data_IF_080204970063
#
_entry.id   IF_080204970063
#
_cell.length_a   1.000
_cell.length_b   1.000
_cell.length_c   1.000
_cell.angle_alpha   90.00
_cell.angle_beta   90.00
_cell.angle_gamma   90.00
#
_symmetry.space_group_name_H-M   'P 1'
#
loop_
_entity.id
_entity.type
_entity.pdbx_description
1 polymer ?
#
# COMPACT_ATOMS: atom_id res chain seq x y z
N UNK A 1 -18.82 3.65 -5.70
CA UNK A 1 -18.26 4.71 -4.74
C UNK A 1 -16.86 5.65 -4.66
N UNK A 2 -16.61 6.60 -4.37
CA UNK A 2 -15.59 7.47 -4.37
C UNK A 2 -14.26 7.65 -2.76
N UNK A 3 -13.54 7.54 -3.36
CA UNK A 3 -12.36 7.48 -2.27
C UNK A 3 -11.34 8.80 -2.89
N UNK A 4 -11.04 10.10 -1.91
CA UNK A 4 -10.47 10.98 -1.71
C UNK A 4 -9.08 10.68 -1.54
N UNK A 5 -8.11 10.68 -2.70
CA UNK A 5 -6.76 10.76 -2.16
C UNK A 5 -5.78 11.84 -2.27
N UNK A 6 -5.23 12.59 -1.53
CA UNK A 6 -4.40 13.69 -1.41
C UNK A 6 -2.67 13.60 -1.37
N UNK A 7 -2.41 14.02 -2.55
CA UNK A 7 -1.09 13.62 -3.39
C UNK A 7 -0.72 14.44 -2.94
N UNK A 8 0.83 14.73 -2.19
CA UNK A 8 1.84 15.85 -1.99
C UNK A 8 2.59 16.18 -3.37
N UNK A 9 2.77 17.28 -3.71
CA UNK A 9 3.47 17.85 -4.65
C UNK A 9 4.87 18.47 -3.98
N UNK A 10 6.15 17.68 -4.41
CA UNK A 10 7.03 18.71 -3.87
C UNK A 10 7.62 20.35 -4.83
N UNK A 11 7.52 21.13 -4.47
CA UNK A 11 7.71 22.47 -4.76
C UNK A 11 9.42 22.35 -4.74
N UNK A 12 10.51 22.53 -5.97
CA UNK A 12 11.32 23.11 -5.85
C UNK A 12 11.27 24.66 -6.68
N UNK A 13 11.98 25.59 -6.37
CA UNK A 13 11.94 27.03 -7.51
C UNK A 13 13.09 26.33 -8.63
N UNK A 14 11.96 27.42 -9.48
CA UNK A 14 12.93 27.41 -10.94
C UNK A 14 13.40 29.15 -10.72
N UNK A 15 14.55 29.50 -11.01
CA UNK A 15 14.98 30.59 -11.37
C UNK A 15 15.05 30.75 -12.54
N UNK A 16 14.39 32.42 -13.09
CA UNK A 16 14.64 33.02 -13.92
C UNK A 16 15.31 33.14 -15.07
N UNK A 17 15.08 32.75 -16.35
CA UNK A 17 16.15 33.72 -17.49
C UNK A 17 15.96 32.83 -19.06
N UNK A 18 14.45 33.21 -19.80
CA UNK A 18 14.65 32.95 -21.39
C UNK A 18 13.41 33.58 -21.68
N UNK A 19 13.16 34.58 -21.40
CA UNK A 19 11.61 34.86 -22.19
C UNK A 19 11.75 35.07 -23.77
N UNK A 20 12.44 35.05 -24.08
CA UNK A 20 13.11 35.47 -25.84
C UNK A 20 13.05 34.04 -27.07
N UNK A 21 12.54 32.78 -26.07
CA UNK A 21 12.31 31.76 -27.00
C UNK A 21 10.91 30.97 -26.98
N UNK A 22 9.79 32.33 -26.86
CA UNK A 22 8.29 31.46 -26.41
C UNK A 22 7.50 31.89 -27.42
N UNK A 23 7.47 31.78 -28.75
CA UNK A 23 6.74 32.09 -29.88
C UNK A 23 6.53 31.10 -30.68
N UNK A 24 7.88 29.55 -30.84
CA UNK A 24 7.80 28.87 -32.00
C UNK A 24 7.22 27.48 -31.41
N UNK A 25 6.59 27.37 -29.82
CA UNK A 25 6.37 26.19 -29.67
C UNK A 25 4.89 25.54 -29.38
N UNK A 26 3.95 26.55 -29.88
CA UNK A 26 2.72 27.14 -29.58
C UNK A 26 1.53 25.80 -30.29
N UNK A 27 2.10 24.97 -31.03
CA UNK A 27 1.11 24.03 -31.97
C UNK A 27 1.52 22.63 -31.66
N UNK A 28 1.85 22.13 -30.67
CA UNK A 28 1.76 21.15 -30.34
C UNK A 28 1.71 20.44 -29.04
N UNK A 29 0.99 21.43 -28.74
CA UNK A 29 0.68 21.38 -26.82
C UNK A 29 -0.72 20.61 -26.72
N UNK A 30 -1.54 20.15 -27.66
CA UNK A 30 -2.21 19.26 -27.51
C UNK A 30 -2.56 18.02 -27.03
N UNK A 31 -1.61 17.21 -27.48
CA UNK A 31 -1.83 16.06 -26.87
C UNK A 31 -1.14 15.34 -25.50
N UNK A 32 -0.65 16.43 -24.59
CA UNK A 32 0.14 16.08 -23.34
C UNK A 32 -0.73 16.02 -22.23
N UNK A 33 -2.33 16.13 -22.10
CA UNK A 33 -2.91 16.34 -20.95
C UNK A 33 -3.78 15.44 -20.43
N UNK A 34 -2.66 14.03 -20.30
CA UNK A 34 -3.29 12.71 -19.49
C UNK A 34 -2.15 12.33 -18.34
N UNK A 35 -1.31 12.96 -18.08
CA UNK A 35 -0.31 12.78 -16.97
C UNK A 35 -0.41 13.23 -15.97
N UNK A 36 -1.72 14.01 -15.40
CA UNK A 36 -1.53 14.89 -14.40
C UNK A 36 -2.28 14.21 -12.94
N UNK A 37 -2.74 12.70 -13.13
CA UNK A 37 -3.02 11.80 -11.98
C UNK A 37 -1.85 10.92 -11.89
N UNK A 38 -0.97 10.53 -12.45
CA UNK A 38 0.08 9.49 -12.57
C UNK A 38 -0.07 8.05 -12.13
N UNK A 39 -1.20 7.52 -11.77
CA UNK A 39 -1.81 6.34 -11.19
C UNK A 39 -2.40 5.54 -12.27
N UNK A 40 -1.66 4.42 -12.99
CA UNK A 40 -2.25 3.47 -14.44
C UNK A 40 -2.87 2.93 -13.62
N UNK A 41 -4.10 2.45 -14.43
CA UNK A 41 -5.28 2.16 -14.54
C UNK A 41 -4.39 0.20 -13.91
N UNK A 42 -4.75 -0.15 -12.62
CA UNK A 42 -4.01 -1.26 -12.29
C UNK A 42 -4.88 -2.69 -13.06
N UNK A 43 -4.15 -3.48 -13.49
CA UNK A 43 -4.46 -4.95 -14.04
C UNK A 43 -4.79 -5.75 -13.47
N UNK A 44 -5.49 -6.58 -13.29
CA UNK A 44 -5.72 -7.92 -13.24
C UNK A 44 -4.40 -8.47 -13.53
N UNK A 45 -4.14 -9.24 -12.54
CA UNK A 45 -2.78 -10.42 -12.48
C UNK A 45 -3.41 -11.57 -12.22
N UNK A 46 -2.23 -12.63 -12.45
CA UNK A 46 -2.56 -14.45 -12.32
C UNK A 46 -1.95 -14.72 -11.34
N UNK A 47 -2.08 -15.30 -10.22
CA UNK A 47 -0.94 -16.00 -9.45
C UNK A 47 0.16 -16.25 -9.84
N UNK A 48 0.53 -16.64 -11.28
CA UNK A 48 1.95 -16.83 -11.32
C UNK A 48 2.59 -15.30 -11.34
N UNK A 49 1.95 -14.14 -11.90
CA UNK A 49 2.72 -13.20 -11.97
C UNK A 49 2.26 -12.84 -10.35
N UNK A 50 1.73 -12.29 -9.91
CA UNK A 50 1.86 -12.26 -8.12
C UNK A 50 2.99 -13.28 -7.19
N UNK A 51 3.12 -13.97 -7.60
CA UNK A 51 4.07 -15.26 -6.95
C UNK A 51 5.61 -14.71 -7.30
N UNK A 52 5.43 -14.81 -8.84
CA UNK A 52 6.72 -14.45 -9.33
C UNK A 52 7.39 -13.34 -8.75
N UNK A 53 6.01 -11.97 -8.72
CA UNK A 53 6.92 -10.79 -8.54
C UNK A 53 7.13 -10.54 -6.65
N UNK A 54 6.46 -11.44 -5.96
CA UNK A 54 7.07 -11.71 -4.89
C UNK A 54 8.49 -12.30 -4.47
N UNK A 55 9.03 -13.54 -5.03
CA UNK A 55 10.01 -14.27 -5.00
C UNK A 55 11.03 -13.07 -5.29
N UNK A 56 10.89 -12.04 -6.57
CA UNK A 56 12.30 -11.16 -6.40
C UNK A 56 11.94 -10.05 -5.16
N UNK A 57 11.61 -10.07 -4.12
CA UNK A 57 11.64 -9.29 -3.18
C UNK A 57 12.68 -9.57 -2.35
N UNK A 58 13.21 -8.72 -1.13
CA UNK A 58 13.77 -9.25 -0.61
C UNK A 58 13.44 -10.13 0.74
N UNK A 59 14.39 -11.06 1.10
CA UNK A 59 14.24 -12.46 2.08
C UNK A 59 15.07 -12.49 3.01
N UNK A 60 14.06 -12.18 4.16
CA UNK A 60 14.51 -12.52 5.60
C UNK A 60 14.23 -13.43 6.41
N UNK A 61 14.39 -14.36 7.72
CA UNK A 61 13.58 -14.99 8.19
C UNK A 61 12.44 -14.72 9.15
N UNK A 62 12.25 -13.34 9.05
CA UNK A 62 11.34 -13.12 10.22
C UNK A 62 10.50 -11.84 9.35
N UNK A 63 10.41 -12.22 7.91
CA UNK A 63 9.35 -11.51 6.88
C UNK A 63 8.71 -12.47 5.78
N UNK A 64 7.11 -12.14 5.97
CA UNK A 64 6.44 -13.55 5.08
C UNK A 64 5.45 -12.39 4.71
N UNK A 65 5.29 -12.88 3.13
CA UNK A 65 4.82 -12.80 1.98
C UNK A 65 3.62 -13.36 1.63
N UNK A 66 2.41 -12.75 1.81
CA UNK A 66 0.93 -13.44 1.80
C UNK A 66 0.21 -12.48 0.83
N UNK A 67 -1.36 -13.17 0.25
CA UNK A 67 -2.16 -12.95 -0.51
C UNK A 67 -3.35 -12.99 0.26
N UNK A 68 -4.33 -12.67 -0.06
CA UNK A 68 -5.91 -12.74 0.43
C UNK A 68 -6.14 -13.98 -0.71
N UNK A 69 -7.01 -14.99 0.19
CA UNK A 69 -7.42 -16.28 -0.48
C UNK A 69 -8.59 -15.78 -1.48
N UNK A 70 -9.63 -15.14 -0.74
CA UNK A 70 -10.81 -14.61 -1.57
C UNK A 70 -11.11 -12.92 -1.21
N UNK A 71 -11.29 -12.34 -1.77
CA UNK A 71 -12.23 -10.94 -1.83
C UNK A 71 -13.79 -11.43 -3.02
N UNK A 72 -14.60 -11.40 -2.03
CA UNK A 72 -16.18 -11.78 -2.58
C UNK A 72 -17.03 -10.86 -3.27
N UNK A 73 -16.07 -9.36 -2.43
CA UNK A 73 -17.34 -8.45 -3.57
C UNK A 73 -16.25 -6.87 -4.33
N UNK A 74 -16.57 -6.02 -4.55
CA UNK A 74 -16.35 -5.07 -5.42
C UNK A 74 -15.59 -3.48 -4.09
N UNK A 75 -16.07 -3.95 -3.23
CA UNK A 75 -16.18 -2.90 -2.49
C UNK A 75 -14.71 -3.19 -0.78
N UNK A 76 -15.07 -4.80 -0.58
CA UNK A 76 -13.67 -5.35 -0.26
C UNK A 76 -12.49 -5.06 -1.32
N UNK A 77 -12.47 -5.44 -2.24
CA UNK A 77 -11.42 -5.34 -3.52
C UNK A 77 -10.64 -4.40 -3.67
N UNK A 78 -11.45 -2.64 -3.73
CA UNK A 78 -10.96 -1.98 -3.44
C UNK A 78 -10.42 -1.19 -2.32
N UNK A 79 -11.16 -1.76 -0.98
CA UNK A 79 -10.27 -1.30 0.37
C UNK A 79 -8.97 -1.98 0.33
N UNK A 80 -8.99 -3.28 -0.49
CA UNK A 80 -7.83 -3.68 0.08
C UNK A 80 -6.98 -3.30 -0.83
N UNK A 81 -7.17 -3.02 -2.43
CA UNK A 81 -6.39 -2.25 -3.15
C UNK A 81 -5.89 -1.21 -2.42
N UNK A 82 -6.62 -0.25 -2.58
CA UNK A 82 -6.36 1.53 -1.71
C UNK A 82 -5.28 0.93 -0.60
N UNK A 83 -6.02 -0.03 0.10
CA UNK A 83 -4.69 -0.07 1.37
C UNK A 83 -3.54 -0.41 0.96
N UNK A 84 -3.34 -1.11 -0.07
CA UNK A 84 -1.56 -1.13 -0.97
C UNK A 84 -1.36 0.10 -1.34
N UNK A 85 -1.81 1.18 -1.70
CA UNK A 85 -1.58 2.15 -1.81
C UNK A 85 -1.14 3.25 -1.11
N UNK A 86 -1.45 2.95 0.21
CA UNK A 86 -1.20 4.13 0.98
C UNK A 86 0.01 3.79 2.53
N UNK A 87 0.35 2.96 1.30
CA UNK A 87 2.01 2.33 2.30
C UNK A 87 1.96 2.37 3.70
N UNK A 88 1.03 2.23 4.66
CA UNK A 88 0.67 1.81 5.84
C UNK A 88 1.28 0.58 6.54
N UNK A 89 1.71 0.76 7.96
CA UNK A 89 2.05 -0.54 8.27
C UNK A 89 1.04 -0.79 9.69
N UNK A 90 0.71 -1.35 10.17
CA UNK A 90 -0.25 -1.96 11.35
C UNK A 90 1.02 -2.85 12.35
N UNK A 91 0.52 -2.74 13.67
CA UNK A 91 1.59 -3.31 14.68
C UNK A 91 0.38 -4.00 15.91
N UNK A 92 0.99 -5.46 16.04
CA UNK A 92 -0.11 -5.95 16.80
C UNK A 92 1.09 -6.90 17.93
N UNK A 93 0.75 -6.90 19.02
CA UNK A 93 1.05 -7.57 20.15
C UNK A 93 0.93 -9.05 19.88
N UNK A 94 2.02 -9.78 20.72
CA UNK A 94 1.63 -11.59 20.70
C UNK A 94 0.05 -11.79 20.44
N UNK A 95 -0.79 -11.48 20.95
CA UNK A 95 -2.09 -11.90 21.68
C UNK A 95 -3.00 -11.49 19.92
N UNK A 96 -2.05 -11.10 19.07
CA UNK A 96 -3.33 -10.71 17.71
C UNK A 96 -3.98 -8.96 18.05
N UNK A 97 -3.46 -8.56 18.69
CA UNK A 97 -4.36 -7.07 19.72
C UNK A 97 -3.54 -5.97 18.52
N UNK A 98 -4.18 -4.97 17.80
CA UNK A 98 -3.77 -3.98 17.41
C UNK A 98 -3.11 -3.12 18.26
N UNK A 99 -2.21 -2.28 18.21
CA UNK A 99 -1.18 -1.78 18.84
C UNK A 99 -1.48 -0.10 17.98
N UNK A 100 -2.00 0.77 18.93
CA UNK A 100 -1.67 2.57 18.27
C UNK A 100 -1.09 3.32 19.30
N UNK A 101 -0.74 4.20 18.44
CA UNK A 101 -0.05 5.28 19.17
C UNK A 101 -0.72 6.68 19.28
N UNK A 102 -1.01 7.65 20.12
CA UNK A 102 -1.92 8.21 20.26
C UNK A 102 -3.42 8.38 19.36
N UNK A 103 -3.95 7.07 19.64
CA UNK A 103 -5.45 6.63 18.74
C UNK A 103 -5.02 6.29 17.93
N UNK A 104 -3.74 6.53 16.96
CA UNK A 104 -3.87 6.45 15.37
C UNK A 104 -3.11 4.65 14.84
N UNK A 105 -4.02 3.84 14.44
CA UNK A 105 -3.95 3.00 14.29
C UNK A 105 -2.65 2.17 13.20
N UNK A 106 -2.06 2.96 12.63
CA UNK A 106 -1.40 2.98 11.44
C UNK A 106 -0.07 3.72 11.67
N UNK A 107 1.31 2.99 11.50
CA UNK A 107 2.31 3.50 11.30
C UNK A 107 2.63 4.21 9.87
N UNK A 108 2.37 5.85 10.21
CA UNK A 108 3.35 6.13 8.69
C UNK A 108 4.92 6.91 9.17
N UNK A 109 5.18 7.91 8.69
CA UNK A 109 6.77 8.40 8.75
C UNK A 109 6.53 8.69 9.84
N UNK A 110 5.98 9.37 10.54
CA UNK A 110 6.52 10.20 11.78
C UNK A 110 6.50 8.88 13.14
N UNK A 111 5.46 8.08 12.64
CA UNK A 111 5.16 7.12 13.68
C UNK A 111 6.57 5.64 13.69
N UNK A 112 7.06 5.83 12.36
CA UNK A 112 8.21 5.39 12.13
C UNK A 112 9.54 5.65 12.89
N UNK A 113 10.24 7.17 13.06
CA UNK A 113 10.50 8.04 12.91
C UNK A 113 10.75 8.05 14.42
N UNK A 114 9.51 7.80 14.60
CA UNK A 114 9.52 7.42 16.97
C UNK A 114 10.06 6.07 16.94
N UNK A 115 9.79 5.40 16.44
CA UNK A 115 10.08 3.70 16.65
C UNK A 115 11.64 3.47 16.70
N UNK A 116 12.44 4.48 15.80
CA UNK A 116 13.87 4.06 15.40
C UNK A 116 14.34 4.87 16.67
N UNK A 117 13.71 5.97 17.02
CA UNK A 117 14.48 6.70 18.23
C UNK A 117 13.87 6.15 19.52
N UNK A 118 12.82 5.05 20.00
CA UNK A 118 12.14 4.97 21.15
C UNK A 118 12.12 2.81 20.96
N UNK A 119 11.32 2.62 21.48
CA UNK A 119 10.74 1.56 21.35
C UNK A 119 8.93 1.42 21.34
N UNK A 120 8.50 0.36 20.83
CA UNK A 120 7.36 -0.13 20.42
C UNK A 120 6.53 -0.07 21.23
N UNK A 121 7.28 -1.12 22.72
CA UNK A 121 6.81 -1.01 24.35
C UNK A 121 6.14 0.27 25.11
N UNK A 122 7.57 1.21 24.64
CA UNK A 122 6.79 2.80 25.05
C UNK A 122 6.03 3.38 24.69
N UNK A 123 6.09 3.46 23.38
CA UNK A 123 5.07 4.42 22.52
C UNK A 123 3.56 3.81 22.10
N UNK A 124 3.62 2.95 22.29
CA UNK A 124 1.94 1.96 21.71
C UNK A 124 1.70 1.56 22.74
N UNK A 125 0.19 1.68 22.70
CA UNK A 125 -0.81 1.00 23.59
C UNK A 125 -2.08 -0.03 22.24
N UNK A 126 -2.69 -0.44 23.53
CA UNK A 126 -3.56 -1.51 22.41
C UNK A 126 -4.63 -0.53 22.38
N UNK A 127 -5.35 -0.43 21.06
CA UNK A 127 -6.52 0.18 20.52
C UNK A 127 -7.23 0.67 20.95
N UNK A 128 -7.96 1.55 21.28
CA UNK A 128 -9.41 1.58 21.89
C UNK A 128 -10.20 1.75 21.47
N UNK A 129 -10.18 0.95 20.19
CA UNK A 129 -11.68 1.04 19.27
C UNK A 129 -11.35 -0.17 17.89
N UNK A 130 -11.60 -1.60 18.83
CA UNK A 130 -11.10 -2.68 18.12
C UNK A 130 -12.64 -2.88 17.10
N UNK A 131 -12.61 -3.10 16.32
CA UNK A 131 -13.50 -3.96 15.11
C UNK A 131 -12.93 -5.05 15.52
N UNK A 132 -13.50 -6.16 15.19
CA UNK A 132 -13.44 -7.73 15.12
C UNK A 132 -12.62 -8.05 14.04
N UNK A 133 -12.54 -7.25 13.06
CA UNK A 133 -12.69 -7.44 11.49
C UNK A 133 -10.68 -6.55 11.89
N UNK A 134 -10.57 -6.09 12.39
CA UNK A 134 -8.69 -5.89 12.68
C UNK A 134 -8.10 -6.75 13.55
N UNK A 135 -8.38 -7.56 14.03
CA UNK A 135 -7.58 -8.77 15.23
C UNK A 135 -6.80 -9.55 13.93
N UNK A 136 -5.78 -9.93 14.40
CA UNK A 136 -4.73 -10.40 13.10
C UNK A 136 -4.41 -11.79 13.57
N UNK A 137 -5.88 -12.30 13.61
CA UNK A 137 -6.06 -14.06 13.80
C UNK A 137 -7.17 -14.13 12.43
N UNK A 138 -8.44 -13.00 12.78
CA UNK A 138 -8.91 -12.93 11.29
C UNK A 138 -8.29 -12.46 10.36
N UNK A 139 -7.51 -11.28 10.53
CA UNK A 139 -6.61 -11.44 8.74
C UNK A 139 -5.97 -12.51 8.40
N UNK A 140 -5.23 -13.26 9.53
CA UNK A 140 -4.52 -14.48 9.22
C UNK A 140 -5.19 -15.79 8.56
N UNK A 141 -6.48 -15.95 8.90
CA UNK A 141 -7.62 -16.20 8.60
C UNK A 141 -7.93 -16.34 7.01
N UNK A 142 -8.09 -15.04 6.62
CA UNK A 142 -8.02 -14.23 5.45
C UNK A 142 -6.99 -14.62 4.33
N UNK A 143 -6.36 -14.81 4.34
CA UNK A 143 -4.93 -15.12 3.63
C UNK A 143 -4.09 -16.27 3.50
N UNK A 144 -3.38 -16.46 2.47
CA UNK A 144 -2.78 -17.66 1.96
C UNK A 144 -0.81 -16.57 1.92
N UNK A 145 -0.13 -17.24 2.87
CA UNK A 145 1.26 -16.86 2.59
C UNK A 145 1.76 -18.21 1.56
N UNK A 146 2.70 -17.25 0.81
CA UNK A 146 3.07 -17.63 -0.69
C UNK A 146 4.95 -18.30 -0.37
N UNK A 147 5.14 -17.51 0.49
CA UNK A 147 6.52 -18.81 0.82
C UNK A 147 6.87 -18.54 2.56
N UNK A 148 7.00 -19.52 3.54
CA UNK A 148 6.99 -19.58 4.86
C UNK A 148 5.89 -20.11 5.55
N UNK A 149 5.74 -20.76 6.46
CA UNK A 149 4.72 -21.01 7.22
C UNK A 149 4.78 -20.14 8.55
N UNK A 150 3.72 -19.10 9.12
CA UNK A 150 3.57 -18.07 9.94
C UNK A 150 3.43 -18.82 11.05
N UNK A 151 4.11 -19.07 11.99
CA UNK A 151 4.05 -19.43 13.02
C UNK A 151 4.60 -18.08 14.17
N UNK A 152 3.32 -17.26 14.66
CA UNK A 152 3.06 -16.13 15.08
C UNK A 152 3.99 -16.57 16.60
N UNK A 153 5.63 -16.46 16.26
CA UNK A 153 6.06 -16.82 17.85
C UNK A 153 7.04 -15.96 17.94
N UNK A 154 6.36 -14.23 18.36
CA UNK A 154 7.41 -13.09 18.22
C UNK A 154 6.59 -12.05 18.57
N UNK A 155 7.27 -11.67 19.83
CA UNK A 155 6.21 -10.46 20.60
C UNK A 155 5.53 -9.40 19.64
N UNK A 156 5.78 -8.75 18.63
CA UNK A 156 5.68 -8.16 17.58
C UNK A 156 5.22 -8.40 15.74
N UNK A 157 4.19 -8.05 15.35
CA UNK A 157 3.99 -8.62 14.27
C UNK A 157 3.40 -7.33 13.36
N UNK A 158 4.19 -6.76 12.49
CA UNK A 158 4.19 -5.51 11.92
C UNK A 158 3.47 -6.26 10.09
N UNK A 159 2.30 -5.74 9.82
CA UNK A 159 0.97 -6.13 8.93
C UNK A 159 1.38 -4.97 7.99
N UNK A 160 1.85 -5.07 6.73
CA UNK A 160 2.31 -4.07 5.82
C UNK A 160 1.60 -4.32 4.49
N UNK A 161 0.43 -3.69 3.80
CA UNK A 161 -0.17 -3.65 3.06
C UNK A 161 0.66 -3.03 1.38
N UNK A 162 0.60 -3.92 0.33
CA UNK A 162 0.61 -3.28 -0.97
C UNK A 162 0.85 -3.96 -2.31
N UNK A 163 0.86 -3.16 -3.40
CA UNK A 163 1.03 -3.18 -4.58
C UNK A 163 1.73 -2.83 -5.43
N UNK A 164 1.91 -3.58 -6.74
CA UNK A 164 1.92 -2.71 -7.48
C UNK A 164 2.14 -1.71 -8.38
N UNK A 165 0.88 -1.02 -8.20
CA UNK A 165 -0.30 0.00 -8.97
C UNK A 165 0.58 1.02 -8.30
N UNK A 166 1.75 0.99 -7.33
CA UNK A 166 2.57 1.95 -6.39
C UNK A 166 3.95 1.57 -7.10
N UNK A 167 4.65 2.43 -7.97
CA UNK A 167 6.27 1.68 -8.74
C UNK A 167 6.92 1.14 -7.68
N UNK A 168 7.17 -0.34 -8.28
CA UNK A 168 8.26 -1.31 -7.73
C UNK A 168 9.47 -0.95 -7.04
N UNK A 169 10.05 0.08 -7.41
CA UNK A 169 11.10 0.80 -7.19
C UNK A 169 10.60 1.28 -6.01
N UNK A 170 10.18 2.28 -6.03
CA UNK A 170 9.40 3.03 -4.42
C UNK A 170 9.25 2.26 -3.50
N UNK A 171 8.53 0.90 -3.99
CA UNK A 171 8.19 0.14 -2.77
C UNK A 171 9.41 -0.12 -2.50
N UNK A 172 10.86 -0.85 -2.69
CA UNK A 172 11.64 -1.16 -2.46
C UNK A 172 12.54 -0.48 -1.66
N UNK A 173 12.24 0.90 -2.10
CA UNK A 173 13.15 1.97 -0.59
C UNK A 173 12.28 2.19 0.45
N UNK A 174 10.54 2.38 0.22
CA UNK A 174 9.74 2.38 1.43
C UNK A 174 10.27 1.39 2.10
N UNK A 175 9.96 -0.27 1.95
CA UNK A 175 10.17 -1.41 2.52
C UNK A 175 11.66 -1.43 3.31
N UNK A 176 12.82 -1.07 2.82
CA UNK A 176 13.86 -0.75 3.35
C UNK A 176 14.00 0.19 4.29
N UNK A 177 13.19 1.75 4.36
CA UNK A 177 13.38 2.48 5.19
C UNK A 177 12.46 2.09 6.24
N UNK A 178 10.97 1.55 5.58
CA UNK A 178 10.10 1.10 7.10
C UNK A 178 11.25 0.24 7.68
N UNK A 179 11.69 -0.75 7.21
CA UNK A 179 12.03 -2.06 8.22
C UNK A 179 13.59 -1.57 8.82
N UNK A 180 14.01 -0.49 8.48
CA UNK A 180 15.40 0.12 9.54
C UNK A 180 14.79 1.07 10.74
N UNK A 181 13.89 1.16 10.40
CA UNK A 181 12.96 1.90 11.64
C UNK A 181 12.87 0.95 12.83
N UNK A 182 12.51 -0.40 12.37
CA UNK A 182 12.77 -1.44 13.35
C UNK A 182 13.85 -2.08 14.02
N UNK A 183 14.86 -1.34 13.43
CA UNK A 183 15.80 -2.12 13.45
C UNK A 183 16.38 -2.62 15.11
N UNK A 184 16.01 -1.30 15.82
CA UNK A 184 16.23 -1.97 17.52
C UNK A 184 15.37 -2.44 18.20
N UNK A 185 14.28 -2.91 17.51
CA UNK A 185 13.51 -3.67 18.01
C UNK A 185 13.71 -5.54 18.21
N UNK A 186 13.85 -6.00 19.00
CA UNK A 186 14.02 -7.33 18.98
C UNK A 186 12.90 -7.90 19.06
N UNK A 187 12.51 -9.38 18.05
CA UNK A 187 11.86 -10.07 18.16
C UNK A 187 10.77 -9.30 17.36
N UNK A 188 10.58 -9.01 16.25
CA UNK A 188 9.51 -8.30 15.28
C UNK A 188 9.59 -9.31 14.04
N UNK A 189 8.59 -9.66 13.70
CA UNK A 189 7.85 -10.32 12.11
C UNK A 189 7.08 -9.23 11.75
N UNK A 190 7.48 -9.53 9.60
CA UNK A 190 6.53 -8.75 9.28
C UNK A 190 6.00 -9.45 8.61
N UNK A 191 4.53 -9.33 8.34
CA UNK A 191 3.88 -9.87 7.52
C UNK A 191 3.20 -8.89 6.08
N UNK A 192 3.90 -8.89 4.70
CA UNK A 192 3.56 -8.03 4.06
C UNK A 192 2.56 -8.82 2.97
N UNK A 193 1.27 -8.22 2.86
CA UNK A 193 -0.16 -8.69 2.19
C UNK A 193 0.20 -7.66 0.85
N UNK A 194 -0.02 -8.67 -0.33
CA UNK A 194 -0.28 -7.86 -1.77
C UNK A 194 -1.19 -8.25 -1.88
N UNK A 195 -1.90 -6.66 -2.67
CA UNK A 195 -2.66 -6.38 -2.61
C UNK A 195 -3.13 -6.05 -4.21
N UNK A 196 -2.76 -6.15 -4.78
CA UNK A 196 -2.79 -6.14 -6.34
C UNK A 196 -3.97 -6.99 -6.81
N UNK A 197 -4.66 -6.61 -8.00
CA UNK A 197 -6.12 -7.22 -8.31
C UNK A 197 -6.06 -8.30 -8.74
N UNK A 198 -6.19 -9.57 -8.10
CA UNK A 198 -6.19 -11.06 -8.64
C UNK A 198 -7.24 -12.02 -9.22
N UNK A 199 -7.11 -12.66 -10.14
CA UNK A 199 -7.60 -13.24 -10.88
C UNK A 199 -8.04 -14.30 -9.63
N UNK A 200 -7.82 -14.41 -8.47
CA UNK A 200 -8.39 -15.32 -7.55
C UNK A 200 -9.65 -14.69 -7.04
N UNK A 201 -9.83 -13.24 -7.23
CA UNK A 201 -11.04 -12.54 -6.70
C UNK A 201 -12.11 -12.94 -7.96
N UNK A 202 -11.75 -13.80 -8.53
CA UNK A 202 -12.56 -13.87 -9.66
C UNK A 202 -12.65 -12.80 -10.46
N UNK A 203 -11.41 -12.03 -11.01
CA UNK A 203 -11.93 -11.30 -11.94
C UNK A 203 -11.05 -11.44 -13.26
N UNK A 204 -10.96 -11.16 -13.99
CA UNK A 204 -10.47 -11.69 -15.48
C UNK A 204 -9.00 -11.11 -16.03
N UNK A 205 -7.94 -11.87 -15.86
CA UNK A 205 -6.82 -11.75 -15.93
C UNK A 205 -6.29 -10.95 -16.84
N UNK A 206 -5.56 -9.91 -16.65
CA UNK A 206 -4.97 -9.14 -17.94
C UNK A 206 -6.08 -7.90 -18.59
N UNK A 207 -6.89 -8.08 -17.80
CA UNK A 207 -8.16 -6.62 -17.93
C UNK A 207 -7.44 -5.58 -16.55
N UNK A 208 -7.83 -4.21 -16.98
CA UNK A 208 -7.37 -3.03 -16.79
C UNK A 208 -8.46 -2.64 -15.73
N UNK A 209 -8.54 -2.40 -14.30
CA UNK A 209 -9.46 -1.53 -13.66
C UNK A 209 -9.40 -0.09 -13.84
N UNK A 210 -10.71 0.49 -14.99
CA UNK A 210 -10.48 2.23 -15.21
C UNK A 210 -10.56 2.45 -13.44
N UNK A 211 -9.35 4.03 -13.83
CA UNK A 211 -9.35 4.58 -12.61
C UNK A 211 -9.51 5.98 -12.93
N UNK A 212 -10.55 6.91 -12.77
CA UNK A 212 -10.96 8.31 -13.01
C UNK A 212 -10.83 9.61 -12.16
N UNK A 213 -9.79 9.71 -12.30
CA UNK A 213 -9.40 11.10 -11.23
C UNK A 213 -9.54 12.29 -11.58
N UNK A 214 -10.25 12.78 -10.86
CA UNK A 214 -10.89 14.23 -10.87
C UNK A 214 -10.52 15.61 -9.94
N UNK A 215 -9.54 15.82 -10.43
CA UNK A 215 -9.06 17.09 -9.62
C UNK A 215 -10.16 18.17 -8.60
N UNK A 216 -9.51 18.10 -7.89
CA UNK A 216 -10.60 19.30 -6.44
C UNK A 216 -10.12 20.05 -6.42
N UNK A 217 -9.10 20.78 -6.99
CA UNK A 217 -8.01 21.63 -6.43
C UNK A 217 -7.17 21.20 -5.46
N UNK A 218 -6.48 22.14 -5.25
CA UNK A 218 -5.21 22.25 -3.76
C UNK A 218 -4.45 20.89 -4.29
N UNK A 219 -4.66 19.93 -5.47
CA UNK A 219 -3.41 18.62 -5.53
C UNK A 219 -4.23 17.98 -5.02
N UNK A 220 -5.57 17.50 -4.23
CA UNK A 220 -6.20 16.84 -3.97
C UNK A 220 -7.22 16.45 -5.12
N UNK A 221 -7.55 14.84 -5.45
CA UNK A 221 -7.91 14.48 -6.03
C UNK A 221 -8.99 12.91 -5.86
N UNK A 222 -10.01 13.25 -6.23
CA UNK A 222 -11.14 12.16 -6.26
C UNK A 222 -11.06 11.10 -7.06
N UNK A 223 -11.02 10.18 -6.89
CA UNK A 223 -10.71 8.59 -7.46
C UNK A 223 -11.86 7.85 -7.65
N UNK A 224 -12.61 7.59 -8.81
CA UNK A 224 -13.41 6.85 -9.43
C UNK A 224 -12.93 5.84 -9.76
N UNK A 225 -14.33 4.66 -9.43
CA UNK A 225 -13.92 3.41 -10.16
C UNK A 225 -14.54 2.87 -10.60
N UNK A 226 -13.85 2.66 -12.03
CA UNK A 226 -15.18 2.10 -13.16
C UNK A 226 -15.96 0.64 -12.84
N UNK A 227 -16.44 0.05 -13.81
CA UNK A 227 -16.68 -1.36 -13.89
C UNK A 227 -15.81 -2.31 -13.29
N UNK A 228 -15.99 -3.37 -12.77
CA UNK A 228 -15.14 -4.21 -12.21
C UNK A 228 -15.02 -5.41 -12.97
N UNK A 229 -13.45 -6.04 -13.76
CA UNK A 229 -13.39 -6.80 -14.47
C UNK A 229 -13.90 -8.00 -14.11
N UNK A 230 -15.37 -8.49 -14.01
CA UNK A 230 -15.78 -9.86 -13.47
C UNK A 230 -15.33 -10.91 -14.41
N UNK A 231 -15.01 -11.92 -14.14
CA UNK A 231 -14.65 -13.18 -14.89
C UNK A 231 -16.64 -13.09 -15.02
N UNK A 232 -16.97 -13.28 -15.99
CA UNK A 232 -18.30 -14.06 -16.46
C UNK A 232 -18.59 -15.15 -16.72
#
# INVERSE_FOLDING_TARGET
>A
MGVTLKIFKGNRPIHTWSVLLFILFITSCSLMMKTVSGLPDPKVLTEKEITNAIKDLPKNNNVYDAVYTQAIDSSKIMNLFFKGMETKAYIYNSKGELLCKSQKAYCGPAELESIEQSSIQKEYKICNHNSENENLNTIIGDIEFIQNEYKNSNTYTVLYYWNFASDKKLYKEYWQAFKSSFSNEKNVEFIRINTDLSEKWNLQPGKKLKLKLKNKGEGVYRVSVGQMPWNK
#
